data_IF_543562525161
#
_entry.id   IF_543562525161
#
_cell.length_a   1.000
_cell.length_b   1.000
_cell.length_c   1.000
_cell.angle_alpha   90.00
_cell.angle_beta   90.00
_cell.angle_gamma   90.00
#
_symmetry.space_group_name_H-M   'P 1'
#
loop_
_entity.id
_entity.type
_entity.pdbx_description
1 polymer ?
#
# COMPACT_ATOMS: atom_id res chain seq x y z
N UNK A 1 -3.10 -17.14 -13.87
CA UNK A 1 -2.85 -16.99 -12.32
C UNK A 1 -2.50 -15.30 -12.61
N UNK A 2 -3.49 -14.34 -12.47
CA UNK A 2 -3.08 -12.72 -12.34
C UNK A 2 -1.86 -12.50 -11.87
N UNK A 3 -0.89 -11.32 -12.89
CA UNK A 3 0.43 -11.20 -12.04
C UNK A 3 -0.08 -9.62 -11.15
N UNK A 4 0.22 -10.40 -9.93
CA UNK A 4 -0.04 -9.23 -9.07
C UNK A 4 1.23 -8.56 -9.59
N UNK A 5 0.93 -7.12 -9.16
CA UNK A 5 1.63 -5.63 -10.02
C UNK A 5 1.90 -4.74 -8.77
N UNK A 6 3.04 -3.76 -8.74
CA UNK A 6 3.05 -2.39 -7.79
C UNK A 6 1.61 -1.73 -7.67
N UNK A 7 1.01 -1.58 -8.64
CA UNK A 7 0.06 -0.41 -9.03
C UNK A 7 -1.69 -1.75 -8.38
N UNK A 8 -1.42 -2.54 -7.58
CA UNK A 8 -2.36 -3.12 -7.06
C UNK A 8 -1.78 -2.93 -5.02
N UNK A 9 0.01 -2.42 -5.17
CA UNK A 9 -0.09 -1.99 -3.57
C UNK A 9 -0.75 -0.40 -2.98
N UNK A 10 -1.25 0.18 -3.16
CA UNK A 10 -1.58 1.07 -1.81
C UNK A 10 -0.21 1.97 -1.40
N UNK A 11 -0.31 2.83 -1.43
CA UNK A 11 0.73 3.90 -0.34
C UNK A 11 1.00 3.18 1.09
N UNK A 12 0.03 2.94 1.50
CA UNK A 12 0.23 2.80 2.62
C UNK A 12 0.89 0.50 2.88
N UNK A 13 1.59 0.22 1.72
CA UNK A 13 1.37 -1.30 1.57
C UNK A 13 0.78 -2.02 1.48
N UNK A 14 -1.13 -1.70 1.64
CA UNK A 14 -2.18 -2.25 1.66
C UNK A 14 -1.69 -2.89 0.55
N UNK A 15 -1.95 -4.44 -0.01
CA UNK A 15 -2.41 -5.26 -1.47
C UNK A 15 -3.96 -5.45 -1.23
N UNK A 16 -4.04 -4.39 -2.57
CA UNK A 16 -5.78 -4.12 -3.51
C UNK A 16 -5.95 -5.55 -4.19
N UNK A 17 -5.26 -6.76 -4.37
CA UNK A 17 -5.42 -7.55 -5.25
C UNK A 17 -6.25 -8.67 -4.48
N UNK A 18 -6.55 -8.45 -3.19
CA UNK A 18 -6.96 -9.99 -2.22
C UNK A 18 -8.57 -8.96 -1.69
N UNK A 19 -8.42 -7.42 -2.21
CA UNK A 19 -9.25 -6.37 -1.95
C UNK A 19 -11.03 -7.22 -2.28
N UNK A 20 -11.87 -7.62 -1.67
CA UNK A 20 -13.58 -8.04 -1.77
C UNK A 20 -14.30 -6.53 -2.54
N UNK A 21 -13.74 -5.71 -2.10
CA UNK A 21 -14.36 -4.48 -2.98
C UNK A 21 -13.96 -4.08 -4.64
N UNK A 22 -12.94 -4.90 -4.44
CA UNK A 22 -11.49 -4.34 -5.44
C UNK A 22 -12.61 -5.52 -6.73
N UNK A 23 -12.97 -6.66 -6.21
CA UNK A 23 -12.90 -7.91 -6.83
C UNK A 23 -14.44 -7.49 -7.28
N UNK A 24 -15.25 -7.04 -6.76
CA UNK A 24 -16.38 -6.51 -6.86
C UNK A 24 -17.38 -5.41 -8.14
N UNK A 25 -15.73 -4.59 -8.42
CA UNK A 25 -15.74 -3.80 -9.25
C UNK A 25 -16.54 -2.38 -8.52
N UNK A 26 -16.64 -2.50 -7.33
CA UNK A 26 -17.16 -1.44 -6.72
C UNK A 26 -15.84 -0.31 -6.02
N UNK A 27 -14.54 -0.90 -6.50
CA UNK A 27 -13.63 0.06 -6.10
C UNK A 27 -12.64 -0.27 -6.86
N UNK A 28 -12.10 0.77 -7.94
CA UNK A 28 -10.84 0.55 -8.89
C UNK A 28 -9.46 0.59 -8.52
N UNK A 29 -9.46 0.54 -6.91
CA UNK A 29 -8.11 1.06 -6.36
C UNK A 29 -7.56 1.96 -5.64
N UNK A 30 -6.47 2.12 -5.22
CA UNK A 30 -5.84 3.45 -4.32
C UNK A 30 -5.42 4.01 -5.17
N UNK A 31 -4.38 3.74 -6.54
CA UNK A 31 -3.69 4.85 -7.21
C UNK A 31 -4.44 5.03 -8.87
N UNK A 32 -5.23 4.02 -9.30
CA UNK A 32 -5.41 4.06 -10.88
C UNK A 32 -6.40 5.18 -10.71
N UNK A 33 -6.39 5.83 -11.90
CA UNK A 33 -7.19 7.17 -12.30
C UNK A 33 -6.79 8.34 -12.21
N UNK A 34 -5.78 8.45 -11.16
CA UNK A 34 -4.97 9.94 -10.85
C UNK A 34 -4.60 10.29 -11.63
N UNK A 35 -3.52 9.63 -11.94
CA UNK A 35 -2.24 9.71 -13.26
C UNK A 35 -2.86 10.11 -14.34
N UNK A 36 -4.01 9.91 -15.04
CA UNK A 36 -4.79 10.44 -16.46
C UNK A 36 -5.99 11.29 -16.42
N UNK A 37 -5.85 12.16 -14.94
CA UNK A 37 -7.04 12.77 -14.20
C UNK A 37 -8.60 12.39 -14.81
N UNK A 38 -8.69 10.75 -14.91
CA UNK A 38 -10.21 10.05 -14.29
C UNK A 38 -10.72 10.50 -13.32
N UNK A 39 -9.93 10.87 -12.07
CA UNK A 39 -10.13 10.84 -10.41
C UNK A 39 -9.56 12.08 -10.13
N UNK A 40 -10.18 13.02 -9.76
CA UNK A 40 -9.74 14.04 -9.04
C UNK A 40 -9.14 13.52 -7.67
N UNK A 41 -7.83 14.11 -7.60
CA UNK A 41 -7.16 13.95 -6.17
C UNK A 41 -7.09 14.95 -5.33
N UNK A 42 -7.78 15.68 -5.66
CA UNK A 42 -8.32 17.00 -4.12
C UNK A 42 -9.80 16.92 -3.51
N UNK A 43 -10.52 15.68 -3.84
CA UNK A 43 -11.19 14.50 -3.78
C UNK A 43 -10.90 13.55 -2.81
N UNK A 44 -9.81 13.03 -3.24
CA UNK A 44 -9.13 12.26 -1.69
C UNK A 44 -9.47 12.93 -0.41
N UNK A 45 -9.81 11.61 0.43
CA UNK A 45 -9.67 11.62 1.79
C UNK A 45 -8.91 11.21 2.38
N UNK A 46 -7.58 10.43 2.09
CA UNK A 46 -6.33 10.13 2.34
C UNK A 46 -5.07 10.76 2.14
N UNK A 47 -4.51 11.28 3.38
CA UNK A 47 -3.73 12.51 3.25
C UNK A 47 -2.33 11.79 3.01
N UNK A 48 -2.02 10.35 3.29
CA UNK A 48 -0.61 9.98 2.91
C UNK A 48 -1.05 9.50 1.35
N UNK A 49 -2.16 8.98 0.76
CA UNK A 49 -2.48 9.01 -0.65
C UNK A 49 -2.20 10.02 -1.49
N UNK A 50 -2.43 11.07 -1.02
CA UNK A 50 -2.14 12.53 -1.91
C UNK A 50 -1.01 13.11 -1.99
N UNK A 51 -0.11 13.00 -0.65
CA UNK A 51 1.22 12.87 -0.94
C UNK A 51 2.20 12.15 -1.50
N UNK A 52 1.32 10.55 -1.30
CA UNK A 52 2.36 9.27 -2.26
C UNK A 52 1.79 9.70 -3.96
N UNK A 53 1.07 10.33 -4.32
CA UNK A 53 0.62 10.54 -5.62
C UNK A 53 1.02 11.62 -6.10
N UNK A 54 1.40 12.44 -5.44
CA UNK A 54 1.86 14.09 -6.08
C UNK A 54 3.39 14.08 -5.73
N UNK A 55 4.25 12.98 -4.68
CA UNK A 55 5.42 12.98 -5.05
C UNK A 55 5.60 11.93 -6.14
N UNK A 56 4.75 11.55 -6.79
CA UNK A 56 5.09 10.32 -7.85
C UNK A 56 6.07 9.44 -7.52
N UNK A 57 5.63 8.36 -6.17
CA UNK A 57 6.36 7.45 -5.69
C UNK A 57 5.48 6.32 -5.58
N UNK A 58 5.95 4.73 -5.49
CA UNK A 58 4.89 4.11 -5.62
C UNK A 58 4.53 3.58 -4.10
N UNK A 59 5.18 3.81 -3.35
CA UNK A 59 4.48 3.84 -1.72
C UNK A 59 5.69 4.54 -0.57
N UNK A 60 4.99 3.90 0.43
CA UNK A 60 5.91 4.90 1.33
C UNK A 60 6.89 4.24 1.92
N UNK A 61 7.67 2.86 0.94
CA UNK A 61 8.76 2.45 1.19
C UNK A 61 9.69 2.79 0.77
N UNK A 62 9.60 3.91 -0.44
CA UNK A 62 10.00 4.72 -1.46
C UNK A 62 10.43 6.50 -0.76
N UNK A 63 9.75 6.52 0.26
CA UNK A 63 10.27 8.02 0.98
C UNK A 63 10.94 8.00 1.88
N UNK A 64 12.24 9.28 1.43
CA UNK A 64 13.48 8.78 1.93
C UNK A 64 13.14 9.33 3.44
N UNK A 65 11.97 10.09 3.81
CA UNK A 65 11.72 10.23 5.57
C UNK A 65 11.15 9.35 5.94
N UNK A 66 11.08 7.91 5.36
CA UNK A 66 10.02 7.16 5.72
C UNK A 66 9.36 7.10 7.86
N UNK A 67 11.14 7.20 8.11
CA UNK A 67 11.00 7.01 9.68
C UNK A 67 10.58 8.39 10.52
N UNK A 68 10.67 9.61 9.65
CA UNK A 68 10.62 10.74 10.37
C UNK A 68 9.19 11.15 9.42
N UNK A 69 8.70 11.18 8.27
CA UNK A 69 7.55 11.69 7.67
C UNK A 69 6.38 11.84 8.75
N UNK A 70 5.75 12.74 8.88
CA UNK A 70 4.29 12.98 9.97
C UNK A 70 3.17 12.08 9.32
N UNK A 71 3.14 12.66 7.98
CA UNK A 71 2.12 11.56 7.38
C UNK A 71 2.21 9.97 7.27
N UNK A 72 2.74 9.88 7.65
CA UNK A 72 3.63 8.04 7.81
C UNK A 72 3.32 7.54 9.35
N UNK A 73 3.79 8.46 10.16
CA UNK A 73 3.50 8.58 11.28
C UNK A 73 2.47 8.30 11.74
N UNK A 74 1.29 9.44 11.40
CA UNK A 74 0.23 10.22 12.09
C UNK A 74 -0.53 8.69 11.82
N UNK A 75 0.26 8.32 10.19
CA UNK A 75 -1.22 7.16 9.71
C UNK A 75 -0.87 5.46 10.58
N UNK A 76 0.54 5.16 10.91
CA UNK A 76 0.90 4.15 11.32
C UNK A 76 0.19 4.16 12.87
N UNK A 77 -0.16 5.43 13.48
CA UNK A 77 0.04 5.53 15.02
C UNK A 77 -1.95 5.31 14.95
N UNK A 78 -2.47 5.03 14.32
CA UNK A 78 -3.94 4.81 14.07
C UNK A 78 -4.08 3.83 15.02
N UNK A 79 -5.30 3.64 15.46
CA UNK A 79 -5.76 2.54 16.32
C UNK A 79 -6.34 1.41 15.43
N UNK A 80 -6.20 0.31 15.25
CA UNK A 80 -6.40 -1.13 14.67
C UNK A 80 -5.51 -1.76 14.12
N UNK A 81 -5.71 -2.86 14.35
CA UNK A 81 -4.79 -4.05 13.64
C UNK A 81 -4.19 -4.08 12.23
N UNK A 82 -5.30 -3.62 11.61
CA UNK A 82 -4.59 -2.92 10.20
C UNK A 82 -3.38 -1.95 9.92
N UNK A 83 -3.44 -1.11 10.75
CA UNK A 83 -2.34 -0.33 11.10
C UNK A 83 -1.25 -0.58 10.82
N UNK A 84 -1.12 -1.76 11.96
CA UNK A 84 0.50 -1.75 11.89
C UNK A 84 1.05 -3.17 11.24
N UNK A 85 -0.18 -3.77 10.58
CA UNK A 85 0.26 -4.57 9.11
C UNK A 85 0.22 -3.85 8.23
N UNK A 86 -0.05 -3.03 7.59
CA UNK A 86 0.46 -1.85 6.81
C UNK A 86 1.46 -1.14 7.40
N UNK A 87 2.23 -1.00 8.38
CA UNK A 87 3.47 -0.46 8.85
C UNK A 87 4.36 -1.90 8.55
N UNK A 88 3.63 -2.87 8.71
CA UNK A 88 5.20 -4.43 8.72
C UNK A 88 5.20 -4.43 7.08
N UNK A 89 4.23 -4.20 6.41
CA UNK A 89 4.36 -3.78 4.80
C UNK A 89 5.21 -3.08 4.53
N UNK A 90 4.94 -2.16 4.86
CA UNK A 90 5.99 -0.82 4.28
C UNK A 90 7.54 -1.15 4.90
N UNK A 91 7.60 -1.05 5.82
CA UNK A 91 9.07 -2.04 6.53
C UNK A 91 9.87 -3.58 5.57
N UNK A 92 8.77 -4.19 5.41
CA UNK A 92 9.17 -5.82 4.34
C UNK A 92 9.22 -5.05 3.02
N UNK A 93 8.52 -4.17 2.26
CA UNK A 93 9.25 -3.29 1.20
C UNK A 93 10.53 -3.21 0.77
N UNK A 94 10.74 -1.98 2.26
CA UNK A 94 12.06 -1.26 2.14
C UNK A 94 13.05 -2.61 2.57
N UNK A 95 12.94 -3.57 2.97
CA UNK A 95 13.90 -4.77 3.72
C UNK A 95 13.89 -5.37 2.52
N UNK A 96 13.11 -5.95 1.55
CA UNK A 96 13.08 -6.80 0.76
C UNK A 96 12.77 -6.89 -0.37
N UNK A 97 12.00 -5.31 -0.72
CA UNK A 97 11.82 -5.38 -2.38
C UNK A 97 10.31 -5.53 -2.64
N UNK A 98 10.15 -4.70 -3.70
CA UNK A 98 8.55 -4.67 -4.21
C UNK A 98 8.52 -6.26 -4.74
N UNK A 99 9.40 -7.15 -5.30
CA UNK A 99 9.24 -8.39 -5.99
C UNK A 99 8.64 -9.30 -5.06
N UNK A 100 9.79 -9.38 -3.73
CA UNK A 100 9.71 -10.56 -2.40
C UNK A 100 8.17 -10.20 -1.73
N UNK A 101 7.75 -8.63 -1.72
CA UNK A 101 6.64 -8.47 -1.17
C UNK A 101 5.69 -9.08 -1.60
N UNK A 102 5.42 -8.94 -3.13
CA UNK A 102 4.46 -9.53 -3.99
C UNK A 102 4.37 -10.93 -4.17
N UNK A 103 5.19 -11.61 -3.89
CA UNK A 103 5.30 -13.34 -3.39
C UNK A 103 4.83 -13.78 -2.79
N UNK A 104 4.88 -12.57 -1.54
CA UNK A 104 3.90 -13.43 -0.22
C UNK A 104 2.44 -12.92 -0.37
N UNK A 105 1.91 -11.75 -1.55
CA UNK A 105 0.54 -11.80 -1.35
C UNK A 105 -0.10 -12.85 -1.76
N UNK A 106 0.69 -13.41 -2.88
CA UNK A 106 0.03 -14.95 -3.51
C UNK A 106 -0.48 -15.47 -2.04
N UNK A 107 -0.61 -16.00 -1.04
CA UNK A 107 -1.02 -16.56 0.03
C UNK A 107 -2.07 -16.22 1.11
N UNK A 108 -2.31 -14.34 0.64
CA UNK A 108 -2.72 -13.68 0.97
C UNK A 108 -4.38 -14.04 0.78
N UNK A 109 -5.41 -13.60 1.71
CA UNK A 109 -6.72 -13.74 1.68
C UNK A 109 -7.46 -12.29 1.80
N UNK A 110 -6.64 -11.42 2.57
CA UNK A 110 -7.24 -9.97 2.88
C UNK A 110 -5.96 -9.54 2.34
N UNK A 111 -6.10 -7.60 2.27
CA UNK A 111 -4.99 -6.87 1.66
C UNK A 111 -4.16 -6.08 2.83
N UNK A 112 -4.00 -7.55 3.54
CA UNK A 112 -2.51 -7.57 4.17
C UNK A 112 -2.19 -9.14 4.81
N UNK A 113 -1.32 -9.72 5.34
CA UNK A 113 -1.11 -11.04 5.77
C UNK A 113 0.23 -11.45 6.65
N UNK A 114 0.48 -12.81 6.84
CA UNK A 114 1.78 -12.92 7.12
C UNK A 114 3.20 -13.05 6.43
N UNK A 115 4.50 -12.91 6.76
CA UNK A 115 5.56 -12.67 6.18
C UNK A 115 5.95 -13.87 6.41
N UNK A 116 6.84 -14.81 5.42
CA UNK A 116 7.73 -15.99 5.69
C UNK A 116 8.90 -15.76 6.02
N UNK A 117 9.17 -14.91 5.30
CA UNK A 117 10.58 -14.37 5.54
C UNK A 117 10.37 -12.85 6.67
N UNK A 118 10.03 -13.84 8.12
CA UNK A 118 10.56 -13.00 9.29
C UNK A 118 11.85 -13.47 10.07
N UNK A 119 12.52 -12.23 10.56
CA UNK A 119 13.67 -12.07 11.02
C UNK A 119 14.70 -12.83 11.36
N UNK A 120 15.65 -13.65 10.97
CA UNK A 120 16.73 -14.26 11.96
C UNK A 120 17.31 -13.29 12.43
#
# INVERSE_FOLDING_TARGET
MGNNTIEDIGCCGAFCGTCKVKKEKACIGCKLGYNNGERDLAKAKCKMKICCITKNIDTCADCKELNSCPIIQDFFNKNGYKYHKYKEAIYYIVEYGYKDFLDQTIKWTMQYGKYEKEKT
#
